data_IF_721862123884
#
_entry.id   IF_721862123884
#
_cell.length_a   1.000
_cell.length_b   1.000
_cell.length_c   1.000
_cell.angle_alpha   90.00
_cell.angle_beta   90.00
_cell.angle_gamma   90.00
#
_symmetry.space_group_name_H-M   'P 1'
#
loop_
_entity.id
_entity.type
_entity.pdbx_description
1 polymer ?
#
# COMPACT_ATOMS: atom_id res chain seq x y z
N UNK A 1 11.24 -7.63 14.11
CA UNK A 1 11.32 -6.29 14.23
C UNK A 1 10.44 -5.36 13.77
N UNK A 2 10.60 -4.16 14.63
CA UNK A 2 9.67 -3.63 14.64
C UNK A 2 8.75 -2.74 13.79
N UNK A 3 7.56 -3.12 13.24
CA UNK A 3 6.40 -2.62 12.25
C UNK A 3 6.69 -1.11 13.02
N UNK A 4 7.47 -0.21 12.47
CA UNK A 4 7.58 1.38 13.18
C UNK A 4 5.84 1.76 13.11
N UNK A 5 5.95 2.87 14.14
CA UNK A 5 4.77 3.27 14.81
C UNK A 5 3.54 3.48 13.47
N UNK A 6 2.65 2.46 12.71
CA UNK A 6 1.80 2.69 11.80
C UNK A 6 0.96 3.21 12.12
N UNK A 7 0.03 3.90 11.84
CA UNK A 7 -1.11 4.52 12.12
C UNK A 7 -1.91 3.71 11.63
N UNK A 8 -3.63 3.13 12.74
CA UNK A 8 -4.79 2.52 11.86
C UNK A 8 -4.96 2.84 10.52
N UNK A 9 -4.80 3.66 9.67
CA UNK A 9 -4.68 3.82 8.47
C UNK A 9 -3.72 2.81 7.51
N UNK A 10 -2.43 3.21 7.88
CA UNK A 10 -1.11 2.91 7.34
C UNK A 10 -1.40 0.99 7.51
N UNK A 11 -1.60 0.80 8.84
CA UNK A 11 -1.80 -0.64 9.03
C UNK A 11 -3.22 -1.33 8.62
N UNK A 12 -4.30 -0.98 8.38
CA UNK A 12 -4.97 -1.02 7.78
C UNK A 12 -4.29 -1.33 6.06
N UNK A 13 -4.02 -0.13 5.50
CA UNK A 13 -3.75 -0.27 4.16
C UNK A 13 -2.36 -1.05 4.07
N UNK A 14 -1.57 -1.62 4.49
CA UNK A 14 -0.69 -2.61 4.46
C UNK A 14 -1.25 -3.88 4.43
N UNK A 15 -2.11 -4.96 5.48
CA UNK A 15 -3.20 -5.51 5.41
C UNK A 15 -3.57 -5.63 4.31
N UNK A 16 -4.36 -5.06 3.54
CA UNK A 16 -5.48 -4.71 2.29
C UNK A 16 -4.30 -5.29 1.40
N UNK A 17 -3.23 -4.24 1.00
CA UNK A 17 -2.13 -4.54 0.33
C UNK A 17 -1.38 -5.91 0.35
N UNK A 18 -1.59 -6.68 1.18
CA UNK A 18 -0.86 -8.04 1.63
C UNK A 18 -2.06 -8.70 1.12
N UNK A 19 -3.07 -8.88 1.49
CA UNK A 19 -4.69 -10.05 0.90
C UNK A 19 -4.99 -9.81 -0.44
N UNK A 20 -4.23 -9.07 -0.64
CA UNK A 20 -4.53 -8.45 -2.30
C UNK A 20 -3.72 -8.64 -3.08
N UNK A 21 -4.04 -9.22 -4.38
CA UNK A 21 -3.19 -9.82 -5.71
C UNK A 21 -3.05 -8.37 -6.34
N UNK A 22 -1.74 -7.86 -6.34
CA UNK A 22 -1.63 -6.23 -6.89
C UNK A 22 -0.52 -6.83 -7.72
N UNK A 23 0.36 -7.80 -8.05
CA UNK A 23 0.84 -8.50 -8.83
C UNK A 23 0.17 -8.72 -10.72
N UNK A 24 -0.99 -9.87 -10.08
CA UNK A 24 -2.00 -10.05 -11.14
C UNK A 24 -2.89 -8.47 -11.67
N UNK A 25 -3.61 -7.87 -10.53
CA UNK A 25 -3.89 -6.52 -10.50
C UNK A 25 -3.32 -5.29 -10.66
N UNK A 26 -3.20 -4.70 -11.73
CA UNK A 26 -2.39 -3.55 -11.48
C UNK A 26 -3.09 -2.49 -10.40
N UNK A 27 -2.01 -1.61 -9.21
CA UNK A 27 -2.44 -0.62 -8.31
C UNK A 27 -3.35 0.39 -9.34
N UNK A 28 -4.32 0.74 -8.27
CA UNK A 28 -5.06 2.21 -8.64
C UNK A 28 -5.28 2.51 -7.21
N UNK A 29 -4.88 4.22 -7.26
CA UNK A 29 -4.86 4.86 -6.03
C UNK A 29 -6.39 5.06 -6.18
N UNK A 30 -6.77 5.29 -7.07
CA UNK A 30 -8.31 5.94 -7.08
C UNK A 30 -9.23 4.55 -6.16
N UNK A 31 -8.92 3.58 -6.61
CA UNK A 31 -9.78 2.76 -5.98
C UNK A 31 -9.48 2.44 -4.61
N UNK A 32 -7.86 2.10 -4.16
CA UNK A 32 -7.75 2.05 -2.66
C UNK A 32 -8.35 3.22 -2.21
N UNK A 33 -8.68 4.76 -2.40
CA UNK A 33 -9.12 5.74 -1.92
C UNK A 33 -10.40 5.20 -1.79
N UNK A 34 -11.38 5.42 -2.81
CA UNK A 34 -12.17 4.27 -2.76
C UNK A 34 -12.77 3.36 -1.83
N UNK A 35 -12.41 2.03 -1.27
CA UNK A 35 -12.31 1.68 -0.82
C UNK A 35 -12.32 1.43 0.85
N UNK A 36 -11.14 2.71 1.22
CA UNK A 36 -11.13 3.28 2.26
C UNK A 36 -11.76 4.40 2.79
N UNK A 37 -12.98 5.21 1.74
CA UNK A 37 -13.55 6.34 1.81
C UNK A 37 -12.77 7.27 1.87
N UNK A 38 -11.44 7.72 1.79
CA UNK A 38 -10.51 8.49 1.62
C UNK A 38 -10.35 9.31 0.69
N UNK A 39 -9.11 10.49 0.55
CA UNK A 39 -8.99 11.19 -0.72
C UNK A 39 -7.61 10.11 -1.12
N UNK A 40 -7.68 10.55 -2.45
CA UNK A 40 -6.28 9.89 -3.19
C UNK A 40 -4.83 10.37 -2.50
N UNK A 41 -5.07 11.50 -2.15
CA UNK A 41 -3.72 12.55 -1.51
C UNK A 41 -3.66 11.72 0.16
N UNK A 42 -4.32 11.22 0.82
CA UNK A 42 -4.46 10.22 2.36
C UNK A 42 -3.31 9.28 1.64
N UNK A 43 -3.98 8.14 0.77
CA UNK A 43 -3.33 7.07 0.25
C UNK A 43 -2.20 7.14 -0.13
N UNK A 44 -1.58 8.19 -1.13
CA UNK A 44 -0.28 8.75 -1.07
C UNK A 44 0.04 8.74 -0.02
N UNK A 45 -0.05 9.61 0.46
CA UNK A 45 0.62 10.18 1.87
C UNK A 45 1.07 8.61 2.52
N UNK A 46 0.13 7.66 3.06
CA UNK A 46 0.44 6.71 3.45
C UNK A 46 1.07 5.20 2.96
N UNK A 47 1.34 5.28 1.85
CA UNK A 47 1.74 4.21 0.75
C UNK A 47 3.67 5.29 0.88
N UNK A 48 3.39 6.74 0.61
CA UNK A 48 4.62 7.08 1.04
C UNK A 48 5.27 6.54 2.60
N UNK A 49 4.61 7.06 3.57
CA UNK A 49 4.89 6.63 4.79
C UNK A 49 5.50 4.98 5.00
N UNK A 50 4.83 4.11 4.38
CA UNK A 50 4.56 2.76 4.50
C UNK A 50 6.11 2.06 4.00
N UNK A 51 6.94 2.59 2.61
CA UNK A 51 7.64 2.40 2.13
C UNK A 51 8.98 3.08 2.80
N UNK A 52 8.67 3.67 3.91
CA UNK A 52 9.67 4.31 4.46
C UNK A 52 9.56 3.50 6.23
N UNK A 53 8.47 3.24 6.81
CA UNK A 53 8.38 2.61 7.68
C UNK A 53 8.43 1.21 7.67
N UNK A 54 7.65 0.66 6.85
CA UNK A 54 7.28 -0.93 6.46
C UNK A 54 8.51 -1.25 5.28
N UNK A 55 9.19 -0.87 4.93
CA UNK A 55 10.25 -1.05 3.77
C UNK A 55 10.97 -2.81 3.53
N UNK A 56 10.54 -3.21 4.84
CA UNK A 56 10.69 -4.61 4.62
C UNK A 56 9.66 -6.04 4.23
N UNK A 57 8.86 -4.73 4.56
CA UNK A 57 6.97 -5.62 4.20
C UNK A 57 6.52 -5.20 2.97
N UNK A 58 6.62 -3.91 2.36
CA UNK A 58 6.51 -3.56 1.14
C UNK A 58 7.53 -3.16 0.13
N UNK A 59 7.32 -3.65 -1.11
CA UNK A 59 7.90 -3.55 -2.15
C UNK A 59 6.96 -2.82 -3.15
N UNK A 60 7.33 -1.80 -4.25
CA UNK A 60 6.46 -1.21 -5.38
C UNK A 60 7.30 -1.62 -6.30
N UNK A 61 6.78 -1.73 -7.76
CA UNK A 61 7.79 -1.74 -8.68
C UNK A 61 6.50 -1.69 -9.64
N UNK A 62 7.62 -1.40 -11.25
CA UNK A 62 6.27 -1.20 -12.39
C UNK A 62 6.92 -2.56 -13.37
N UNK A 63 5.91 -3.04 -13.50
CA UNK A 63 5.68 -4.26 -14.34
C UNK A 63 4.62 -4.16 -15.72
N UNK A 64 4.83 -4.08 -16.72
CA UNK A 64 3.60 -4.28 -17.65
C UNK A 64 3.00 -2.67 -17.98
N UNK A 65 3.23 -1.96 -17.72
CA UNK A 65 3.26 -0.31 -18.14
C UNK A 65 1.94 0.18 -16.83
N UNK A 66 2.03 -0.66 -15.61
CA UNK A 66 1.75 -0.69 -14.45
C UNK A 66 2.63 -0.62 -13.18
N UNK A 67 1.72 -0.03 -12.29
CA UNK A 67 2.10 0.06 -10.82
C UNK A 67 1.82 -1.81 -9.89
N UNK A 68 2.76 -2.20 -10.03
CA UNK A 68 2.48 -3.20 -8.86
C UNK A 68 3.09 -3.14 -7.65
N UNK A 69 2.45 -3.39 -6.43
CA UNK A 69 2.22 -3.34 -4.77
C UNK A 69 2.50 -4.61 -4.48
N UNK A 70 3.36 -4.85 -3.62
CA UNK A 70 3.60 -6.65 -3.06
C UNK A 70 3.74 -6.22 -1.86
N UNK A 71 2.84 -6.59 -0.36
CA UNK A 71 3.14 -6.55 0.72
C UNK A 71 2.77 -7.70 1.67
N UNK A 72 3.59 -7.96 2.72
CA UNK A 72 3.51 -8.81 3.82
C UNK A 72 3.68 -8.60 4.99
N UNK A 73 2.68 -8.88 5.60
CA UNK A 73 1.96 -8.46 7.10
C UNK A 73 2.12 -8.99 8.47
#
# INVERSE_FOLDING_TARGET
MAVAELTEFESRLLKWISASDFVEVAWSTKRAAQAFKVSEKEVYEALASLTLKAKDHIQIFYDGGSIRIVADY
#
